data_IF_249425443962
#
_entry.id   IF_249425443962
#
_cell.length_a   1.000
_cell.length_b   1.000
_cell.length_c   1.000
_cell.angle_alpha   90.00
_cell.angle_beta   90.00
_cell.angle_gamma   90.00
#
_symmetry.space_group_name_H-M   'P 1'
#
loop_
_entity.id
_entity.type
_entity.pdbx_description
1 polymer ?
#
# COMPACT_ATOMS: atom_id res chain seq x y z
N UNK A 1 4.29 1.76 9.72
CA UNK A 1 3.26 1.45 8.92
C UNK A 1 2.67 0.69 8.38
N UNK A 2 1.15 0.92 8.44
CA UNK A 2 0.14 0.30 8.82
C UNK A 2 -0.63 -0.48 7.76
N UNK A 3 -0.75 -0.33 6.60
CA UNK A 3 -0.85 -0.88 5.33
C UNK A 3 -0.17 -2.41 4.90
N UNK A 4 -0.94 -2.72 4.01
CA UNK A 4 -0.48 -4.38 3.29
C UNK A 4 0.12 -4.38 2.70
N UNK A 5 0.90 -5.64 2.99
CA UNK A 5 2.23 -5.39 1.92
C UNK A 5 2.03 -5.34 0.30
N UNK A 6 0.68 -5.58 0.07
CA UNK A 6 0.74 -4.79 -1.18
C UNK A 6 0.41 -3.48 -1.15
N UNK A 7 -0.42 -3.30 -0.37
CA UNK A 7 -0.26 -1.29 -0.66
C UNK A 7 1.13 -0.47 -0.85
N UNK A 8 2.15 -1.23 0.27
CA UNK A 8 3.09 -0.94 0.61
C UNK A 8 4.56 -1.22 -1.28
N UNK A 9 3.73 -2.32 -1.57
CA UNK A 9 4.40 -2.53 -2.50
C UNK A 9 4.02 -2.14 -4.03
N UNK A 10 2.65 -1.63 -4.18
CA UNK A 10 2.36 -0.53 -4.83
C UNK A 10 3.31 0.69 -5.11
N UNK A 11 3.40 1.40 -3.74
CA UNK A 11 3.33 2.43 -2.90
C UNK A 11 4.99 3.18 -3.17
N UNK A 12 5.72 1.26 -2.59
CA UNK A 12 7.33 1.20 -2.92
C UNK A 12 7.58 1.47 -4.28
N UNK A 13 6.60 0.94 -5.75
CA UNK A 13 7.06 1.21 -6.92
C UNK A 13 6.85 2.79 -7.43
N UNK A 14 5.93 3.38 -7.05
CA UNK A 14 5.55 4.83 -7.61
C UNK A 14 6.52 5.81 -6.46
N UNK A 15 6.82 5.17 -5.61
CA UNK A 15 8.34 5.70 -4.49
C UNK A 15 9.43 6.01 -5.41
N UNK A 16 9.68 5.08 -6.28
CA UNK A 16 10.80 4.51 -7.02
C UNK A 16 10.85 5.04 -8.52
N UNK A 17 9.66 5.02 -8.96
CA UNK A 17 9.21 5.34 -10.12
C UNK A 17 8.83 6.70 -10.79
N UNK A 18 8.24 7.22 -9.22
CA UNK A 18 7.17 8.32 -9.67
C UNK A 18 5.69 8.20 -10.44
N UNK A 19 5.10 9.32 -10.26
CA UNK A 19 3.57 8.92 -10.30
C UNK A 19 2.58 9.11 -9.16
N UNK A 20 1.74 9.31 -9.70
CA UNK A 20 0.52 8.56 -8.65
C UNK A 20 0.39 7.26 -8.34
N UNK A 21 -0.07 6.76 -7.15
CA UNK A 21 -0.06 5.59 -6.55
C UNK A 21 -1.75 4.92 -7.16
N UNK A 22 -1.79 3.63 -7.86
CA UNK A 22 -2.72 3.14 -8.24
C UNK A 22 -2.66 2.08 -7.53
N UNK A 23 -3.40 1.69 -6.59
CA UNK A 23 -3.61 0.48 -5.88
C UNK A 23 -4.23 -1.00 -6.47
N UNK A 24 -4.81 -0.55 -8.15
CA UNK A 24 -6.06 -0.79 -8.95
C UNK A 24 -7.65 -1.41 -8.44
N UNK A 25 -8.11 -0.97 -9.56
CA UNK A 25 -9.72 -0.73 -9.11
C UNK A 25 -9.65 -2.23 -8.75
N UNK A 26 -9.51 -3.59 -8.88
CA UNK A 26 -10.18 -4.70 -8.31
C UNK A 26 -10.02 -4.86 -6.67
N UNK A 27 -8.65 -4.51 -6.33
CA UNK A 27 -8.52 -4.55 -4.75
C UNK A 27 -8.90 -3.35 -4.38
N UNK A 28 -9.00 -2.07 -4.54
CA UNK A 28 -9.90 -1.13 -4.19
C UNK A 28 -11.13 -1.69 -4.08
N UNK A 29 -11.95 -1.68 -4.66
CA UNK A 29 -13.57 -2.39 -4.93
C UNK A 29 -13.41 -3.57 -4.07
N UNK A 30 -12.74 -4.72 -4.08
CA UNK A 30 -12.60 -5.76 -2.77
C UNK A 30 -12.38 -5.25 -1.30
N UNK A 31 -11.50 -4.34 -1.52
CA UNK A 31 -11.30 -3.60 0.18
C UNK A 31 -11.84 -2.63 0.38
N UNK A 32 -12.66 -2.02 -0.65
CA UNK A 32 -13.14 -0.44 -0.04
C UNK A 32 -12.47 0.38 0.30
N UNK A 33 -11.67 0.35 -0.02
CA UNK A 33 -10.60 1.92 0.22
C UNK A 33 -10.53 2.55 -1.66
N UNK A 34 -9.86 4.01 -1.38
CA UNK A 34 -9.77 4.43 -2.45
C UNK A 34 -8.71 3.75 -3.63
N UNK A 35 -8.56 3.90 -5.02
CA UNK A 35 -7.91 3.15 -5.80
C UNK A 35 -6.47 3.93 -5.97
N UNK A 36 -6.58 5.34 -6.13
CA UNK A 36 -5.93 6.19 -5.74
C UNK A 36 -5.06 6.84 -4.54
N UNK A 37 -3.38 7.13 -4.08
CA UNK A 37 -2.82 7.64 -3.16
C UNK A 37 -2.17 8.64 -3.80
N UNK A 38 -1.21 8.69 -2.91
CA UNK A 38 -0.40 10.10 -2.72
C UNK A 38 0.50 9.62 -4.13
N UNK A 39 0.62 11.03 -5.16
CA UNK A 39 1.98 11.28 -6.07
C UNK A 39 3.29 11.65 -5.15
N UNK A 40 3.91 10.77 -5.80
CA UNK A 40 5.65 10.41 -5.59
C UNK A 40 6.16 11.52 -6.69
N UNK A 41 6.88 12.11 -6.66
CA UNK A 41 8.08 12.50 -7.39
C UNK A 41 9.08 11.32 -8.58
N UNK A 42 9.48 10.46 -7.68
CA UNK A 42 10.17 9.09 -8.18
C UNK A 42 11.44 9.67 -8.40
N UNK A 43 12.35 8.26 -7.20
CA UNK A 43 14.14 8.65 -7.02
C UNK A 43 14.37 8.10 -8.01
N UNK A 44 13.96 7.53 -9.12
CA UNK A 44 14.03 6.91 -10.11
C UNK A 44 13.21 6.62 -11.18
N UNK A 45 13.17 8.45 -11.90
CA UNK A 45 12.09 8.18 -13.53
C UNK A 45 12.22 7.46 -13.88
N UNK A 46 13.59 7.09 -14.40
CA UNK A 46 13.77 6.06 -15.70
C UNK A 46 13.70 4.81 -15.42
N UNK A 47 13.58 4.21 -14.37
CA UNK A 47 13.70 2.71 -14.02
C UNK A 47 12.91 2.16 -14.48
N UNK A 48 13.35 1.16 -15.40
CA UNK A 48 12.31 0.16 -16.32
C UNK A 48 13.22 -0.75 -16.36
N UNK A 49 13.40 -2.17 -17.24
CA UNK A 49 13.80 -3.36 -17.72
C UNK A 49 15.07 -3.02 -17.91
N UNK A 50 16.43 -3.69 -17.74
CA UNK A 50 18.01 -3.53 -17.59
C UNK A 50 18.50 -2.43 -17.03
N UNK A 51 17.74 -1.50 -16.46
CA UNK A 51 18.05 -0.69 -14.86
C UNK A 51 17.44 -0.93 -13.48
N UNK A 52 18.63 -2.56 -13.17
CA UNK A 52 18.50 -3.03 -12.05
C UNK A 52 18.44 -1.99 -10.42
N UNK A 53 18.17 -2.48 -9.72
CA UNK A 53 18.16 -1.56 -8.23
C UNK A 53 17.99 -2.89 -7.29
N UNK A 54 18.72 -2.40 -6.20
CA UNK A 54 19.21 -3.50 -5.23
C UNK A 54 18.03 -2.93 -4.00
N UNK A 55 17.59 -4.01 -3.54
CA UNK A 55 16.16 -4.06 -2.41
C UNK A 55 16.78 -4.14 -1.33
N UNK A 56 17.08 -3.64 -0.02
CA UNK A 56 17.43 -4.37 0.90
C UNK A 56 16.04 -3.87 2.03
N UNK A 57 15.77 -5.13 2.65
CA UNK A 57 14.56 -4.88 3.34
C UNK A 57 14.55 -5.40 4.99
N UNK A 58 14.18 -4.37 5.93
CA UNK A 58 14.21 -4.54 6.76
C UNK A 58 12.98 -4.74 7.56
N UNK A 59 12.89 -6.36 8.73
CA UNK A 59 11.28 -6.47 9.42
C UNK A 59 10.67 -6.85 7.71
N UNK A 60 9.06 -6.16 7.94
CA UNK A 60 8.15 -6.49 6.74
C UNK A 60 7.82 -5.93 5.73
N UNK A 61 9.61 -5.22 5.31
CA UNK A 61 10.00 -4.51 4.47
C UNK A 61 10.48 -5.55 3.32
N UNK A 62 10.92 -6.72 3.87
CA UNK A 62 11.21 -7.90 3.38
C UNK A 62 10.43 -8.62 2.37
N UNK A 63 9.41 -8.25 2.74
CA UNK A 63 7.53 -9.08 2.39
C UNK A 63 7.37 -8.08 1.64
N UNK A 64 7.28 -7.09 1.62
CA UNK A 64 7.07 -5.44 0.63
C UNK A 64 7.93 -5.62 -0.54
N UNK A 65 9.45 -6.14 -0.14
CA UNK A 65 9.74 -5.91 -1.60
C UNK A 65 9.89 -7.04 -2.49
N UNK A 66 9.56 -8.11 -1.78
CA UNK A 66 9.13 -9.85 -2.36
C UNK A 66 7.49 -9.72 -3.13
N UNK A 67 6.82 -8.70 -2.69
CA UNK A 67 5.45 -8.47 -3.60
C UNK A 67 5.84 -7.45 -4.00
N UNK A 68 6.74 -6.92 -4.55
CA UNK A 68 6.84 -5.28 -5.66
C UNK A 68 7.67 -6.78 -6.68
N UNK A 69 8.43 -7.46 -6.17
CA UNK A 69 8.88 -8.49 -7.57
C UNK A 69 8.30 -9.32 -8.03
N UNK A 70 7.01 -9.92 -7.21
CA UNK A 70 6.28 -10.38 -7.80
C UNK A 70 5.21 -9.67 -9.30
N UNK A 71 4.64 -8.73 -8.46
CA UNK A 71 3.69 -7.57 -9.54
C UNK A 71 4.62 -7.29 -10.39
N UNK A 72 6.02 -6.65 -10.60
CA UNK A 72 6.52 -6.40 -11.69
C UNK A 72 6.87 -7.59 -12.86
N UNK A 73 6.71 -8.95 -12.20
CA UNK A 73 7.06 -9.84 -13.06
C UNK A 73 6.20 -10.39 -13.74
N UNK A 74 5.36 -10.77 -13.15
CA UNK A 74 3.51 -11.25 -13.20
C UNK A 74 2.53 -10.83 -13.38
N UNK A 75 2.49 -9.25 -12.59
CA UNK A 75 1.24 -8.48 -12.46
C UNK A 75 0.29 -8.90 -11.80
N UNK A 76 -0.76 -8.33 -12.01
CA UNK A 76 -2.15 -9.04 -11.12
C UNK A 76 -3.18 -9.73 -12.30
N UNK A 77 -3.59 -10.82 -12.38
CA UNK A 77 -4.52 -10.96 -12.76
C UNK A 77 -6.11 -10.83 -12.98
N UNK A 78 -6.17 -10.44 -11.34
CA UNK A 78 -7.10 -9.85 -11.06
C UNK A 78 -7.51 -8.46 -11.79
N UNK A 79 -6.80 -7.45 -11.31
CA UNK A 79 -6.80 -6.29 -12.26
C UNK A 79 -6.84 -6.44 -13.79
N UNK A 80 -6.05 -7.03 -14.32
CA UNK A 80 -6.08 -7.14 -15.65
C UNK A 80 -7.69 -7.41 -16.25
N UNK A 81 -8.10 -9.13 -15.47
CA UNK A 81 -9.67 -8.95 -15.48
C UNK A 81 -10.73 -8.33 -15.36
N UNK A 82 -10.46 -7.79 -13.97
CA UNK A 82 -11.28 -6.48 -14.00
C UNK A 82 -11.65 -5.06 -15.07
N UNK A 83 -10.14 -4.97 -15.27
CA UNK A 83 -10.01 -4.18 -16.65
C UNK A 83 -10.53 -4.20 -17.75
N UNK A 84 -10.46 -5.55 -18.15
CA UNK A 84 -11.12 -5.96 -19.63
C UNK A 84 -13.00 -6.08 -19.47
N UNK A 85 -13.15 -6.13 -17.85
CA UNK A 85 -14.91 -6.31 -18.00
C UNK A 85 -15.19 -5.00 -17.69
N UNK A 86 -14.34 -3.94 -17.28
CA UNK A 86 -15.11 -2.90 -16.85
C UNK A 86 -14.56 -1.68 -17.55
N UNK A 87 -13.39 -2.23 -18.52
CA UNK A 87 -12.99 -0.96 -19.13
C UNK A 87 -11.88 0.03 -18.22
N UNK A 88 -11.68 1.10 -18.75
CA UNK A 88 -10.32 2.10 -18.13
C UNK A 88 -9.07 1.99 -18.39
N UNK A 89 -8.44 2.67 -17.34
CA UNK A 89 -6.49 2.40 -17.38
C UNK A 89 -6.14 1.76 -16.39
N UNK A 90 -5.24 0.90 -16.17
CA UNK A 90 -4.71 -0.06 -15.47
C UNK A 90 -3.09 0.47 -15.80
N UNK A 91 -2.42 0.22 -13.98
CA UNK A 91 -1.16 0.45 -13.83
C UNK A 91 -0.03 -0.81 -14.56
N UNK A 92 1.03 0.21 -15.50
CA UNK A 92 1.75 -0.62 -15.86
C UNK A 92 2.48 -1.89 -14.84
N UNK A 93 2.29 -1.78 -13.80
CA UNK A 93 2.44 -2.51 -12.71
C UNK A 93 1.93 -3.99 -12.60
N UNK A 94 0.36 -3.30 -12.74
CA UNK A 94 -0.46 -5.04 -13.34
C UNK A 94 -0.62 -5.62 -14.27
N UNK A 95 0.69 -5.31 -15.08
CA UNK A 95 0.69 -6.16 -16.62
C UNK A 95 1.38 -7.37 -16.85
N UNK A 96 2.81 -6.90 -15.41
CA UNK A 96 3.71 -7.70 -15.69
C UNK A 96 4.42 -7.52 -16.79
N UNK A 97 5.91 -8.86 -16.61
CA UNK A 97 6.76 -8.87 -17.59
C UNK A 97 7.57 -7.61 -17.53
N UNK A 98 7.99 -6.90 -16.39
CA UNK A 98 8.74 -5.97 -15.81
C UNK A 98 10.18 -6.69 -15.44
N UNK A 99 10.68 -7.75 -15.70
CA UNK A 99 11.71 -8.58 -15.74
C UNK A 99 12.73 -7.72 -15.93
N UNK A 100 14.06 -8.07 -15.18
CA UNK A 100 15.52 -7.14 -15.21
C UNK A 100 15.47 -5.99 -15.28
N UNK A 101 14.42 -5.26 -13.88
CA UNK A 101 14.61 -3.91 -12.92
C UNK A 101 15.21 -4.91 -11.45
N UNK A 102 15.09 -5.60 -10.90
CA UNK A 102 15.48 -5.95 -9.72
C UNK A 102 16.76 -7.02 -9.83
N UNK A 103 18.18 -6.44 -9.31
CA UNK A 103 19.30 -7.14 -9.37
C UNK A 103 19.30 -8.30 -7.90
N UNK A 104 19.12 -7.64 -6.37
CA UNK A 104 18.90 -8.23 -5.40
C UNK A 104 17.87 -7.77 -4.51
N UNK A 105 17.48 -8.99 -3.36
CA UNK A 105 16.69 -8.92 -2.33
C UNK A 105 17.58 -9.55 -1.35
N UNK A 106 17.22 -8.27 -0.76
CA UNK A 106 18.14 -8.75 1.07
C UNK A 106 17.12 -8.59 2.03
N UNK A 107 17.26 -9.22 2.78
CA UNK A 107 16.49 -8.96 3.83
C UNK A 107 17.18 -9.51 5.42
N UNK A 108 16.44 -8.60 6.62
CA UNK A 108 17.04 -8.37 7.44
C UNK A 108 15.98 -8.57 8.72
N UNK A 109 15.92 -9.60 9.39
CA UNK A 109 14.48 -10.09 10.48
C UNK A 109 13.59 -10.07 9.84
N UNK A 110 13.33 -10.37 8.58
CA UNK A 110 12.27 -10.11 8.24
C UNK A 110 11.35 -11.51 8.53
N UNK A 111 10.10 -11.39 8.70
CA UNK A 111 9.47 -12.57 9.23
C UNK A 111 8.51 -13.66 7.88
N UNK A 112 9.37 -13.98 7.10
CA UNK A 112 8.66 -14.65 5.65
C UNK A 112 7.75 -15.98 5.90
N UNK A 113 7.26 -16.24 7.56
CA UNK A 113 6.25 -17.26 7.64
C UNK A 113 5.57 -16.48 8.64
N UNK A 114 5.65 -15.25 8.94
CA UNK A 114 4.97 -14.76 9.95
C UNK A 114 5.59 -14.47 11.32
N UNK A 115 4.92 -14.07 12.25
CA UNK A 115 5.87 -14.19 14.02
C UNK A 115 4.44 -14.13 14.46
N UNK A 116 4.71 -15.51 15.66
CA UNK A 116 3.89 -15.99 16.65
C UNK A 116 3.45 -14.36 17.78
N UNK A 117 4.24 -13.09 17.55
CA UNK A 117 3.66 -12.12 18.38
C UNK A 117 2.99 -11.08 17.47
N UNK A 118 2.85 -11.54 15.67
CA UNK A 118 1.80 -11.18 15.24
C UNK A 118 0.10 -11.77 15.48
N UNK A 119 0.17 -13.09 15.26
CA UNK A 119 -0.86 -13.50 16.27
C UNK A 119 -1.35 -13.76 17.28
N UNK A 120 -0.77 -13.51 18.35
CA UNK A 120 -0.63 -13.57 19.79
C UNK A 120 -1.12 -12.11 20.25
N UNK A 121 -0.41 -10.72 19.56
CA UNK A 121 -0.35 -9.94 20.23
C UNK A 121 -1.07 -8.71 19.19
N UNK A 122 -0.14 -8.88 17.89
CA UNK A 122 -0.57 -7.39 16.68
C UNK A 122 -2.05 -7.25 16.48
N UNK A 123 -2.55 -8.63 15.86
CA UNK A 123 -3.70 -9.04 15.20
C UNK A 123 -5.08 -9.69 16.08
N UNK A 124 -4.86 -9.22 17.11
CA UNK A 124 -5.88 -9.25 18.23
C UNK A 124 -6.54 -8.00 18.11
N UNK A 125 -7.70 -7.94 17.76
CA UNK A 125 -8.92 -6.79 17.78
C UNK A 125 -8.42 -5.75 18.09
N UNK A 126 -8.04 -5.51 19.53
CA UNK A 126 -7.98 -4.71 20.42
C UNK A 126 -6.49 -4.04 20.13
N UNK A 127 -5.53 -4.71 19.64
CA UNK A 127 -4.15 -3.73 19.49
C UNK A 127 -4.31 -3.41 17.93
N UNK A 128 -4.85 -4.57 16.89
CA UNK A 128 -5.30 -3.42 15.35
C UNK A 128 -6.22 -2.35 15.94
N UNK A 129 -6.94 -2.19 16.50
CA UNK A 129 -8.14 -1.22 16.76
C UNK A 129 -7.11 0.10 17.43
N UNK A 130 -6.28 -0.41 18.66
CA UNK A 130 -5.44 0.88 18.57
C UNK A 130 -4.70 1.08 17.97
N UNK A 131 -3.98 0.48 16.72
CA UNK A 131 -3.10 1.07 15.74
C UNK A 131 -4.20 2.28 15.24
N UNK A 132 -4.71 1.53 14.59
CA UNK A 132 -6.19 2.38 13.75
C UNK A 132 -6.65 3.88 14.05
N UNK A 133 -7.16 3.78 15.71
CA UNK A 133 -7.12 4.82 16.52
C UNK A 133 -6.07 5.99 16.60
N UNK A 134 -4.80 5.49 16.77
CA UNK A 134 -3.32 6.11 16.53
C UNK A 134 -3.60 6.49 15.20
N UNK A 135 -3.83 6.00 13.99
CA UNK A 135 -3.71 6.33 12.72
C UNK A 135 -4.74 7.74 12.68
N UNK A 136 -6.13 7.17 12.98
CA UNK A 136 -7.39 8.66 13.08
C UNK A 136 -6.70 9.84 13.88
N UNK A 137 -6.25 9.72 14.83
CA UNK A 137 -5.52 10.98 15.39
C UNK A 137 -4.93 12.22 14.98
N UNK A 138 -3.73 11.13 14.11
CA UNK A 138 -2.43 11.68 13.39
C UNK A 138 -3.59 12.11 12.06
N UNK A 139 -4.42 11.72 11.33
CA UNK A 139 -5.01 12.02 9.98
C UNK A 139 -5.56 13.09 10.33
N UNK A 140 -5.44 13.91 11.25
CA UNK A 140 -6.27 15.63 11.36
C UNK A 140 -5.56 16.59 10.29
N UNK A 141 -5.60 17.81 9.92
CA UNK A 141 -5.43 18.46 8.98
C UNK A 141 -4.24 19.27 9.89
N UNK A 142 -3.82 19.17 10.85
CA UNK A 142 -2.75 19.67 11.78
C UNK A 142 -1.49 18.92 11.61
N UNK A 143 -1.75 17.72 11.48
CA UNK A 143 -0.66 16.63 11.80
C UNK A 143 0.30 16.79 10.91
N UNK A 144 1.89 16.58 11.23
CA UNK A 144 2.59 16.74 10.18
C UNK A 144 3.08 14.55 9.88
N UNK A 145 2.22 13.60 10.64
CA UNK A 145 2.61 12.85 10.85
C UNK A 145 1.59 12.07 9.55
N UNK A 146 2.04 11.02 8.83
CA UNK A 146 1.56 9.94 7.80
C UNK A 146 1.57 8.75 8.13
N UNK A 147 0.42 7.86 8.63
CA UNK A 147 0.93 6.34 8.93
C UNK A 147 0.52 5.74 7.62
N UNK A 148 0.47 6.26 6.71
CA UNK A 148 -0.10 5.05 5.50
C UNK A 148 -0.88 4.66 5.32
N UNK A 149 -2.45 5.32 5.98
CA UNK A 149 -3.67 4.97 5.65
C UNK A 149 -4.51 6.07 4.93
N UNK A 150 -3.96 6.95 4.59
CA UNK A 150 -4.61 7.85 3.91
C UNK A 150 -5.63 7.60 2.70
N UNK A 151 -5.44 6.17 1.97
CA UNK A 151 -6.34 5.20 1.00
C UNK A 151 -7.58 5.38 1.52
N UNK A 152 -7.74 4.96 3.28
CA UNK A 152 -8.82 4.39 3.68
C UNK A 152 -9.60 5.56 4.15
N UNK A 153 -9.36 6.32 4.30
CA UNK A 153 -10.32 8.13 4.46
C UNK A 153 -9.30 8.65 5.57
N UNK A 154 -8.75 7.85 5.95
CA UNK A 154 -7.39 8.81 7.46
C UNK A 154 -6.92 9.65 7.15
N UNK A 155 -7.62 10.73 6.24
CA UNK A 155 -7.10 11.98 6.11
C UNK A 155 -8.24 13.27 6.36
N UNK A 156 -8.44 14.22 7.36
CA UNK A 156 -9.20 15.18 7.43
C UNK A 156 -9.34 16.00 6.02
N UNK A 157 -10.08 16.40 5.86
CA UNK A 157 -10.08 17.61 4.48
C UNK A 157 -10.00 18.36 5.02
N UNK A 158 -9.51 19.70 3.96
CA UNK A 158 -9.02 21.16 4.56
C UNK A 158 -10.50 22.12 5.39
N UNK A 159 -11.60 21.22 3.94
CA UNK A 159 -13.06 22.15 4.74
C UNK A 159 -13.97 21.08 6.20
N UNK A 160 -13.51 20.44 6.65
CA UNK A 160 -14.22 19.35 7.08
C UNK A 160 -13.73 19.04 8.57
N UNK A 161 -15.04 19.62 9.82
CA UNK A 161 -14.65 19.32 11.34
C UNK A 161 -14.10 18.46 11.92
N UNK A 162 -13.55 18.51 12.58
CA UNK A 162 -13.18 16.73 13.16
C UNK A 162 -14.24 16.10 13.37
N UNK A 163 -15.60 16.06 14.14
CA UNK A 163 -16.39 15.33 13.76
C UNK A 163 -17.22 14.67 12.85
N UNK A 164 -17.07 15.54 11.48
CA UNK A 164 -17.07 15.37 10.67
C UNK A 164 -16.32 14.41 9.95
N UNK A 165 -14.85 14.39 10.12
CA UNK A 165 -14.03 13.13 9.74
C UNK A 165 -14.16 11.97 10.49
N UNK A 166 -14.55 12.31 11.92
CA UNK A 166 -14.73 10.82 13.09
C UNK A 166 -15.67 10.47 12.55
N UNK A 167 -16.84 10.59 12.04
CA UNK A 167 -18.25 10.35 11.74
C UNK A 167 -17.94 9.48 9.97
N UNK A 168 -17.28 9.74 9.20
CA UNK A 168 -16.56 9.59 8.16
C UNK A 168 -15.57 8.55 8.17
N UNK A 169 -14.68 8.47 8.87
CA UNK A 169 -13.90 7.29 9.49
C UNK A 169 -14.31 6.48 10.52
N UNK A 170 -15.42 6.30 11.41
CA UNK A 170 -16.04 5.22 11.79
C UNK A 170 -16.99 4.55 10.73
N UNK A 171 -17.48 4.68 9.45
CA UNK A 171 -17.62 4.01 8.42
C UNK A 171 -16.62 3.48 7.64
N UNK A 172 -15.30 3.59 7.57
CA UNK A 172 -14.47 2.56 6.99
C UNK A 172 -14.62 1.46 6.88
N UNK A 173 -14.19 0.45 5.57
CA UNK A 173 -13.86 -1.03 5.51
C UNK A 173 -13.01 -0.76 6.44
N UNK A 174 -11.90 -0.28 6.78
CA UNK A 174 -10.32 -0.69 7.28
C UNK A 174 -11.06 -1.35 8.71
N UNK A 175 -11.74 -1.02 9.70
CA UNK A 175 -11.80 -1.87 10.96
C UNK A 175 -12.34 -3.45 10.72
N UNK A 176 -12.65 -3.56 9.50
CA UNK A 176 -12.43 -4.85 9.44
C UNK A 176 -11.99 -5.53 8.48
N UNK A 177 -11.26 -4.83 7.72
CA UNK A 177 -10.16 -5.58 6.71
C UNK A 177 -9.48 -6.25 7.15
N UNK A 178 -8.87 -7.31 6.52
CA UNK A 178 -7.32 -8.33 6.82
C UNK A 178 -6.25 -7.92 6.32
#
# INVERSE_FOLDING_TARGET
>A
AFGSNYDRAVELYYYIKGGRVDYGAAHAAKYGHERYGKTYEGVYKDWKPGQKIHLVGHSMGGQTIRQLEELLRHGNPEEVEYQKEHGGEISPLYQGGHDTMVSSITTLGTPPKGTHASDLLGNEAIVRQLAYDVGKMYGNKDSRVDFGLEHWGLKQKPNESYIQYVKRVQNSKLWKSK
#
